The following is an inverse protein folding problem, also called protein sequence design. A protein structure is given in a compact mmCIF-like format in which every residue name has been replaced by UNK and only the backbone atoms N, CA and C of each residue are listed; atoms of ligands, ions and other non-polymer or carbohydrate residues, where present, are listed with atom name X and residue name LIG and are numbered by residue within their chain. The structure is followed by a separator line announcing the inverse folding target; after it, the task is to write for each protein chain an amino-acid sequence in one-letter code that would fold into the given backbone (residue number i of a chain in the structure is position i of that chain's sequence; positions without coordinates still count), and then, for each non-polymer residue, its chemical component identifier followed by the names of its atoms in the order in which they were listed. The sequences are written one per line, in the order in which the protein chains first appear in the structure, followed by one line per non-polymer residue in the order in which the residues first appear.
data_IF_380295964716
#
_entry.id   IF_380295964716
#
_cell.length_a   1.000
_cell.length_b   1.000
_cell.length_c   1.000
_cell.angle_alpha   90.00
_cell.angle_beta   90.00
_cell.angle_gamma   90.00
#
_symmetry.space_group_name_H-M   'P 1'
#
loop_
_entity.id
_entity.type
_entity.pdbx_description
1 polymer ?
#
# COMPACT_ATOMS: atom_id res chain seq x y z
N UNK A 1 -14.11 -10.50 -4.85
CA UNK A 1 -14.04 -9.71 -3.56
C UNK A 1 -15.39 -9.48 -2.37
N UNK A 2 -16.46 -9.36 -3.08
CA UNK A 2 -17.85 -9.75 -2.31
C UNK A 2 -18.38 -8.51 -1.04
N UNK A 3 -17.53 -7.25 -1.23
CA UNK A 3 -18.08 -6.27 -0.65
C UNK A 3 -19.32 -5.51 -1.00
N UNK A 4 -20.27 -5.36 0.09
CA UNK A 4 -21.37 -4.34 -0.07
C UNK A 4 -21.16 -2.76 -0.82
N UNK A 5 -21.94 -2.96 -1.82
CA UNK A 5 -22.16 -1.61 -2.89
C UNK A 5 -21.95 0.08 -2.37
N UNK A 6 -22.98 -0.75 -0.54
CA UNK A 6 -23.17 0.71 1.08
C UNK A 6 -21.27 0.98 0.79
N UNK A 7 -20.87 -0.15 1.24
CA UNK A 7 -19.49 -0.22 1.82
C UNK A 7 -18.62 0.28 0.88
N UNK A 8 -18.77 0.03 -0.04
CA UNK A 8 -17.58 0.48 -1.31
C UNK A 8 -18.05 1.99 -1.88
N UNK A 9 -18.72 1.87 -1.44
CA UNK A 9 -19.54 3.52 -1.65
C UNK A 9 -18.83 4.75 -0.66
N UNK A 10 -18.67 4.41 0.94
CA UNK A 10 -18.11 4.93 2.07
C UNK A 10 -16.97 5.19 1.49
N UNK A 11 -16.04 4.09 0.88
CA UNK A 11 -14.73 3.66 1.13
C UNK A 11 -14.43 5.13 0.22
N UNK A 12 -15.13 5.13 -1.39
CA UNK A 12 -15.07 5.65 -2.07
C UNK A 12 -14.85 7.84 -2.04
N UNK A 13 -16.04 7.75 -0.72
CA UNK A 13 -16.09 9.06 -0.07
C UNK A 13 -14.86 9.41 1.31
N UNK A 14 -14.51 8.57 1.26
CA UNK A 14 -13.27 8.62 1.98
C UNK A 14 -12.04 9.35 1.41
N UNK A 15 -11.77 7.59 0.35
CA UNK A 15 -10.89 8.03 -0.28
C UNK A 15 -10.65 9.40 -1.37
N UNK A 16 -11.68 9.53 -2.25
CA UNK A 16 -11.61 10.63 -3.04
C UNK A 16 -12.40 11.76 -3.04
N UNK A 17 -13.16 12.16 -1.83
CA UNK A 17 -13.93 13.11 -1.72
C UNK A 17 -13.65 14.03 -0.73
N UNK A 18 -12.83 13.68 -0.10
CA UNK A 18 -12.37 14.13 1.27
C UNK A 18 -11.89 15.83 1.27
N UNK A 19 -12.25 16.55 1.95
CA UNK A 19 -11.52 18.12 2.20
C UNK A 19 -11.01 18.24 3.45
N UNK A 20 -10.10 19.08 3.55
CA UNK A 20 -9.40 19.56 4.73
C UNK A 20 -9.26 20.90 4.75
N UNK A 21 -8.97 21.61 6.21
CA UNK A 21 -8.58 23.14 6.15
C UNK A 21 -7.24 22.62 7.35
N UNK A 22 -6.20 23.65 7.24
CA UNK A 22 -5.10 23.16 8.10
C UNK A 22 -5.41 24.98 9.30
N UNK A 23 -4.73 24.54 10.05
CA UNK A 23 -4.43 25.44 10.98
C UNK A 23 -3.47 26.33 11.06
N UNK A 24 -3.30 27.70 10.26
CA UNK A 24 -1.91 28.52 10.58
C UNK A 24 -2.18 29.53 11.69
N UNK A 25 -1.25 29.26 12.73
CA UNK A 25 -1.11 30.18 13.75
C UNK A 25 -2.44 30.31 14.59
N UNK A 26 -3.15 29.01 14.79
CA UNK A 26 -4.47 28.43 15.39
C UNK A 26 -5.69 28.92 14.66
N UNK A 27 -5.61 29.93 13.21
CA UNK A 27 -6.82 30.48 12.38
C UNK A 27 -6.88 29.14 11.58
N UNK A 28 -8.12 28.43 11.20
CA UNK A 28 -8.47 27.89 9.75
C UNK A 28 -8.06 28.38 8.75
N UNK A 29 -6.99 28.15 7.44
CA UNK A 29 -7.16 28.22 6.71
C UNK A 29 -8.59 27.86 5.16
N UNK A 30 -9.28 28.68 3.84
CA UNK A 30 -9.97 27.91 3.53
C UNK A 30 -9.65 26.53 3.28
N UNK A 31 -10.60 25.41 2.81
CA UNK A 31 -10.94 24.46 2.72
C UNK A 31 -10.69 24.13 1.21
N UNK A 32 -9.82 22.92 0.90
CA UNK A 32 -9.05 22.37 0.03
C UNK A 32 -9.45 20.82 -0.37
N UNK A 33 -9.92 20.48 -1.38
CA UNK A 33 -9.89 19.44 -1.84
C UNK A 33 -8.78 18.47 -1.87
N UNK A 34 -8.80 17.41 -1.01
CA UNK A 34 -7.42 16.42 -0.91
C UNK A 34 -7.08 15.77 -2.02
N UNK A 35 -5.75 16.10 -2.63
CA UNK A 35 -5.52 15.42 -4.05
C UNK A 35 -4.84 14.07 -4.09
N UNK A 36 -4.34 13.82 -3.01
CA UNK A 36 -3.60 12.74 -2.59
C UNK A 36 -3.54 12.14 -1.35
N UNK A 37 -3.17 10.85 -0.73
CA UNK A 37 -2.82 10.16 0.69
C UNK A 37 -4.18 10.45 1.41
N UNK A 38 -3.77 9.35 2.57
CA UNK A 38 -4.62 9.47 3.80
C UNK A 38 -4.83 10.75 4.42
N UNK A 39 -5.71 10.60 5.24
CA UNK A 39 -5.74 12.13 6.45
C UNK A 39 -4.83 11.17 7.68
N UNK A 40 -3.71 11.50 8.14
CA UNK A 40 -3.19 11.32 9.06
C UNK A 40 -4.40 11.85 10.19
N UNK A 41 -4.12 11.16 11.26
CA UNK A 41 -5.34 11.21 12.39
C UNK A 41 -6.70 11.06 12.50
N UNK A 42 -7.39 10.40 10.86
CA UNK A 42 -8.49 9.71 11.02
C UNK A 42 -8.42 8.35 11.48
N UNK A 43 -8.83 7.74 12.45
CA UNK A 43 -8.80 6.35 12.51
C UNK A 43 -9.35 5.23 11.74
N UNK A 44 -9.51 5.74 10.21
CA UNK A 44 -9.75 4.72 9.44
C UNK A 44 -8.72 4.86 8.31
N UNK A 45 -7.53 5.66 8.35
CA UNK A 45 -6.53 5.79 7.35
C UNK A 45 -5.44 4.45 7.66
N UNK A 46 -5.25 3.96 8.76
CA UNK A 46 -4.27 2.95 9.13
C UNK A 46 -4.98 1.98 8.60
N UNK A 47 -6.45 1.68 8.40
CA UNK A 47 -6.64 -0.13 7.95
C UNK A 47 -6.88 0.42 6.28
N UNK A 48 -7.20 1.56 6.11
CA UNK A 48 -6.96 1.93 4.06
C UNK A 48 -5.78 1.37 3.89
N UNK A 49 -4.16 2.11 4.62
CA UNK A 49 -3.04 1.73 4.17
C UNK A 49 -2.89 0.37 4.24
N UNK A 50 -3.37 -0.66 5.57
CA UNK A 50 -3.64 -1.95 5.14
C UNK A 50 -3.75 -2.77 4.21
N UNK A 51 -4.97 -2.36 3.58
CA UNK A 51 -5.16 -3.02 2.36
C UNK A 51 -4.54 -2.84 1.26
N UNK A 52 -4.01 -1.34 1.09
CA UNK A 52 -3.34 -1.04 0.07
C UNK A 52 -1.46 -1.84 0.28
N UNK A 53 -1.11 -2.50 1.28
CA UNK A 53 -0.25 -2.72 1.56
C UNK A 53 -0.55 -4.55 1.25
N UNK A 54 -1.48 -5.22 1.58
CA UNK A 54 -1.83 -5.93 1.32
C UNK A 54 -1.88 -7.18 0.22
N UNK A 55 -2.66 -6.45 -0.81
CA UNK A 55 -2.44 -5.48 -2.43
C UNK A 55 -1.50 -5.47 -2.81
N UNK A 56 -0.41 -5.00 -2.47
CA UNK A 56 1.19 -5.08 -2.40
C UNK A 56 1.87 -6.36 -2.47
N UNK A 57 1.82 -6.82 -1.06
CA UNK A 57 2.17 -8.41 -1.06
C UNK A 57 1.21 -9.68 -1.43
N UNK A 58 -0.03 -9.28 -1.94
CA UNK A 58 -0.25 -10.06 -3.41
C UNK A 58 0.16 -10.29 -4.10
N UNK A 59 0.53 -9.26 -4.99
CA UNK A 59 1.48 -8.76 -5.94
C UNK A 59 2.59 -9.29 -6.30
N UNK A 60 3.07 -8.97 -4.96
CA UNK A 60 4.51 -10.12 -4.86
C UNK A 60 4.54 -11.60 -4.70
N UNK A 61 3.88 -11.56 -4.24
CA UNK A 61 3.53 -13.43 -3.92
C UNK A 61 3.25 -14.20 -5.30
N UNK A 62 2.51 -13.26 -6.28
CA UNK A 62 1.74 -13.82 -7.48
C UNK A 62 2.60 -13.50 -8.38
N UNK A 63 3.73 -12.96 -8.43
CA UNK A 63 5.24 -12.64 -9.04
C UNK A 63 5.92 -13.81 -8.44
N UNK A 64 5.88 -14.33 -7.19
CA UNK A 64 7.09 -15.56 -7.22
C UNK A 64 6.08 -16.85 -7.81
N UNK A 65 4.92 -16.65 -7.30
CA UNK A 65 4.23 -18.28 -7.66
C UNK A 65 4.06 -18.30 -9.33
N UNK A 66 4.59 -17.13 -10.09
CA UNK A 66 4.86 -17.54 -11.67
C UNK A 66 6.00 -17.44 -12.16
N UNK A 67 7.01 -17.71 -11.20
CA UNK A 67 8.26 -17.13 -11.57
C UNK A 67 8.97 -15.93 -12.37
N UNK A 68 8.00 -15.27 -12.13
CA UNK A 68 8.55 -14.34 -12.27
C UNK A 68 10.08 -12.76 -11.48
N UNK A 69 9.26 -13.29 -10.33
CA UNK A 69 10.37 -13.01 -9.20
C UNK A 69 11.11 -13.99 -8.42
N UNK A 70 12.33 -13.80 -7.95
CA UNK A 70 13.25 -15.13 -7.02
C UNK A 70 13.71 -14.69 -5.72
N UNK A 71 12.66 -14.78 -4.79
CA UNK A 71 12.88 -14.32 -3.16
C UNK A 71 13.91 -14.61 -2.54
N UNK A 72 14.38 -14.04 -1.95
CA UNK A 72 15.82 -14.20 -0.73
C UNK A 72 15.27 -15.76 -0.05
N UNK A 73 16.36 -16.98 -0.26
CA UNK A 73 16.38 -17.84 0.41
C UNK A 73 17.91 -17.78 1.70
N UNK A 74 17.01 -17.87 3.09
CA UNK A 74 18.06 -17.86 4.12
C UNK A 74 18.25 -19.56 4.08
N UNK A 75 17.44 -20.42 4.47
CA UNK A 75 17.84 -21.89 4.29
C UNK A 75 16.68 -22.59 2.89
N UNK A 76 17.00 -24.19 3.08
CA UNK A 76 16.05 -24.89 2.05
C UNK A 76 14.17 -24.96 2.70
N UNK A 77 14.49 -24.49 3.88
CA UNK A 77 12.92 -24.14 4.56
C UNK A 77 12.21 -22.84 4.89
N UNK A 78 13.13 -22.05 4.37
CA UNK A 78 12.99 -20.50 5.05
C UNK A 78 13.59 -19.74 4.04
N UNK A 79 12.43 -19.00 3.58
CA UNK A 79 12.46 -17.69 2.47
C UNK A 79 11.41 -17.05 2.90
N UNK A 80 12.20 -15.52 2.17
CA UNK A 80 11.50 -14.44 2.00
C UNK A 80 11.42 -13.03 0.79
N UNK A 81 10.40 -12.58 0.37
CA UNK A 81 10.21 -11.89 -0.91
C UNK A 81 9.85 -10.69 -0.59
N UNK A 82 9.05 -10.64 0.85
CA UNK A 82 8.53 -9.35 1.34
C UNK A 82 8.43 -9.01 2.73
N UNK A 83 9.29 -8.36 3.18
CA UNK A 83 8.92 -8.00 4.60
C UNK A 83 8.48 -6.13 4.57
N UNK A 84 6.90 -5.97 5.53
CA UNK A 84 6.24 -4.92 5.54
C UNK A 84 6.30 -4.56 6.97
N UNK A 85 6.40 -3.23 7.30
CA UNK A 85 6.28 -2.57 9.01
C UNK A 85 5.79 -1.58 8.98
N UNK A 86 4.47 -0.87 9.48
CA UNK A 86 3.67 -0.01 8.95
C UNK A 86 4.30 0.93 7.16
N UNK A 87 4.56 1.85 7.32
CA UNK A 87 5.11 2.49 6.23
C UNK A 87 6.93 1.95 5.56
N UNK A 88 7.50 1.07 6.41
CA UNK A 88 8.19 0.50 5.62
C UNK A 88 8.14 -0.78 5.11
N UNK A 89 8.69 -1.04 3.54
CA UNK A 89 8.75 -2.01 2.78
C UNK A 89 9.98 -2.80 2.23
N UNK A 90 10.56 -3.60 3.22
CA UNK A 90 11.86 -3.92 2.15
C UNK A 90 11.48 -5.66 1.81
N UNK A 91 11.60 -5.11 0.37
CA UNK A 91 11.72 -6.80 -0.82
C UNK A 91 12.91 -7.00 -0.90
N UNK A 92 13.07 -8.40 -0.71
CA UNK A 92 14.06 -9.23 -0.65
C UNK A 92 14.26 -10.09 -1.91
N UNK A 93 15.62 -9.91 -2.47
CA UNK A 93 15.65 -11.07 -3.71
C UNK A 93 16.86 -11.53 -4.63
N UNK A 94 16.99 -12.22 -5.30
CA UNK A 94 18.37 -12.29 -5.97
C UNK A 94 18.32 -11.31 -6.49
N UNK A 95 20.18 -11.65 -6.80
CA UNK A 95 20.46 -10.70 -7.81
C UNK A 95 20.53 -10.47 -9.24
N UNK A 96 19.40 -10.28 -9.50
CA UNK A 96 19.03 -10.54 -10.61
C UNK A 96 18.28 -9.12 -11.61
N UNK A 97 18.80 -9.01 -13.07
CA UNK A 97 17.97 -7.96 -14.05
C UNK A 97 16.58 -8.22 -13.73
N UNK A 98 16.15 -9.82 -13.88
CA UNK A 98 14.48 -10.22 -13.98
C UNK A 98 13.60 -9.60 -12.65
N UNK A 99 14.39 -9.85 -11.67
CA UNK A 99 13.49 -9.55 -10.09
C UNK A 99 13.42 -7.29 -10.48
N UNK A 100 14.57 -7.10 -10.60
CA UNK A 100 14.40 -5.48 -11.02
C UNK A 100 13.65 -5.34 -11.65
N UNK A 101 13.57 -5.33 -12.64
CA UNK A 101 12.08 -5.26 -13.85
C UNK A 101 10.91 -5.77 -13.40
N UNK A 102 10.57 -6.55 -12.62
CA UNK A 102 9.43 -7.41 -12.00
C UNK A 102 9.31 -6.28 -10.71
N UNK A 103 10.41 -6.08 -10.00
CA UNK A 103 9.41 -4.83 -9.29
C UNK A 103 9.33 -3.76 -9.49
N UNK A 104 9.92 -3.36 -10.56
CA UNK A 104 9.53 -1.98 -11.26
C UNK A 104 8.22 -2.18 -12.08
N UNK A 105 7.49 -3.41 -12.21
CA UNK A 105 6.31 -3.44 -12.59
C UNK A 105 5.05 -3.44 -11.78
N UNK A 106 5.50 -4.44 -10.58
CA UNK A 106 4.53 -4.02 -9.89
C UNK A 106 4.43 -2.87 -8.40
N UNK A 107 5.75 -1.96 -8.55
CA UNK A 107 5.60 -0.36 -8.08
C UNK A 107 5.12 0.73 -8.93
#
# INVERSE_FOLDING_TARGET
MGFAEKWMSWMRACIFNSSMSVLVNGSPSQDFMVGKGLRQGDPLSPFLFLIAAEGLTGMVKKAVEIGKFMGYKVSDSIGFELLQFADDTILLGECSWDNVRTMKSIL
#
